data_IF_736571298898
#
_entry.id   IF_736571298898
#
_cell.length_a   1.000
_cell.length_b   1.000
_cell.length_c   1.000
_cell.angle_alpha   90.00
_cell.angle_beta   90.00
_cell.angle_gamma   90.00
#
_symmetry.space_group_name_H-M   'P 1'
#
loop_
_entity.id
_entity.type
_entity.pdbx_description
1 polymer ?
#
# COMPACT_ATOMS: atom_id res chain seq x y z
N UNK A 1 -12.48 16.30 51.37
CA UNK A 1 -12.59 15.91 49.73
C UNK A 1 -13.05 14.27 50.01
N UNK A 2 -14.09 14.21 49.94
CA UNK A 2 -14.72 12.44 49.81
C UNK A 2 -14.08 11.68 48.67
N UNK A 3 -13.63 10.50 48.98
CA UNK A 3 -12.68 9.77 47.84
C UNK A 3 -14.53 9.20 47.40
N UNK A 4 -14.84 9.21 46.50
CA UNK A 4 -16.03 7.82 45.79
C UNK A 4 -14.82 7.08 45.68
N UNK A 5 -15.06 5.97 46.07
CA UNK A 5 -14.82 4.30 45.77
C UNK A 5 -15.71 3.53 44.97
N UNK A 6 -15.35 3.43 43.89
CA UNK A 6 -15.95 3.01 42.65
C UNK A 6 -15.95 1.76 42.73
N UNK A 7 -17.18 0.98 43.01
CA UNK A 7 -16.99 -0.48 43.50
C UNK A 7 -17.13 -1.66 42.27
N UNK A 8 -16.39 -2.73 42.44
CA UNK A 8 -15.37 -3.21 41.42
C UNK A 8 -16.99 -3.69 40.50
N UNK A 9 -17.97 -3.91 40.87
CA UNK A 9 -19.43 -4.50 40.46
C UNK A 9 -19.78 -3.63 39.53
N UNK A 10 -19.43 -2.44 39.39
CA UNK A 10 -19.80 -1.51 38.35
C UNK A 10 -18.86 -1.34 37.32
N UNK A 11 -17.88 -1.94 37.55
CA UNK A 11 -16.58 -2.06 35.88
C UNK A 11 -17.25 -3.13 35.40
N UNK A 12 -17.33 -4.40 36.16
CA UNK A 12 -18.02 -5.53 35.46
C UNK A 12 -18.99 -5.45 34.84
N UNK A 13 -20.41 -4.89 34.94
CA UNK A 13 -21.47 -4.00 34.76
C UNK A 13 -21.52 -3.41 33.66
N UNK A 14 -20.38 -2.58 33.33
CA UNK A 14 -20.16 -1.41 32.67
C UNK A 14 -19.38 -2.42 31.64
N UNK A 15 -18.54 -3.23 31.60
CA UNK A 15 -17.79 -4.20 30.79
C UNK A 15 -18.86 -5.48 29.53
N UNK A 16 -20.10 -5.84 30.68
CA UNK A 16 -20.78 -6.57 30.20
C UNK A 16 -22.30 -5.62 29.34
N UNK A 17 -22.31 -4.62 29.72
CA UNK A 17 -22.81 -3.36 29.09
C UNK A 17 -22.34 -3.19 27.40
N UNK A 18 -21.18 -3.04 27.95
CA UNK A 18 -20.51 -2.63 26.96
C UNK A 18 -20.36 -3.79 25.29
N UNK A 19 -19.78 -4.89 25.94
CA UNK A 19 -19.34 -6.04 24.99
C UNK A 19 -20.93 -6.54 24.41
N UNK A 20 -22.03 -6.41 25.23
CA UNK A 20 -23.41 -6.42 24.72
C UNK A 20 -23.70 -5.71 23.91
N UNK A 21 -23.30 -4.23 23.47
CA UNK A 21 -23.89 -3.19 22.73
C UNK A 21 -22.83 -3.19 21.77
N UNK A 22 -21.43 -4.10 21.94
CA UNK A 22 -20.65 -4.83 20.59
C UNK A 22 -21.46 -5.38 19.86
N UNK A 23 -22.06 -6.22 20.02
CA UNK A 23 -22.82 -7.29 18.82
C UNK A 23 -23.46 -6.35 18.59
N UNK A 24 -25.03 -5.65 18.57
CA UNK A 24 -25.71 -5.68 17.64
C UNK A 24 -25.28 -3.91 16.88
N UNK A 25 -24.20 -3.57 17.52
CA UNK A 25 -23.34 -2.53 16.79
C UNK A 25 -22.80 -2.98 15.74
N UNK A 26 -21.87 -3.78 16.13
CA UNK A 26 -21.60 -5.06 14.44
C UNK A 26 -22.31 -5.40 13.71
N UNK A 27 -23.50 -5.74 14.02
CA UNK A 27 -24.92 -6.39 13.05
C UNK A 27 -25.25 -5.12 12.52
N UNK A 28 -25.29 -3.83 13.08
CA UNK A 28 -25.58 -2.71 12.34
C UNK A 28 -24.29 -1.79 11.59
N UNK A 29 -23.53 -1.93 11.94
CA UNK A 29 -22.43 -1.52 11.03
C UNK A 29 -22.26 -2.47 9.71
N UNK A 30 -22.85 -4.19 9.79
CA UNK A 30 -22.69 -4.96 8.38
C UNK A 30 -24.59 -4.38 7.30
N UNK A 31 -25.45 -4.30 8.08
CA UNK A 31 -26.50 -3.89 7.57
C UNK A 31 -26.29 -2.21 6.91
N UNK A 32 -25.77 -1.33 7.97
CA UNK A 32 -25.39 0.25 7.01
C UNK A 32 -24.38 -0.15 5.94
N UNK A 33 -23.72 -1.06 5.71
CA UNK A 33 -22.89 -0.84 4.87
C UNK A 33 -23.50 -1.98 3.25
N UNK A 34 -24.91 -1.46 2.94
CA UNK A 34 -25.77 -2.14 1.74
C UNK A 34 -24.61 -2.56 0.67
N UNK A 35 -24.00 -3.51 0.11
CA UNK A 35 -23.36 -3.95 -0.57
C UNK A 35 -24.08 -3.45 -1.55
N UNK A 36 -23.32 -3.01 -2.89
CA UNK A 36 -23.97 -2.18 -4.37
C UNK A 36 -24.78 -3.79 -4.77
N UNK A 37 -25.71 -4.04 -5.32
CA UNK A 37 -25.77 -5.62 -6.20
C UNK A 37 -25.10 -5.39 -7.36
N UNK A 38 -24.28 -6.30 -7.31
CA UNK A 38 -23.55 -6.75 -8.52
C UNK A 38 -22.04 -6.94 -8.57
N UNK A 39 -21.21 -6.41 -7.54
CA UNK A 39 -19.84 -6.25 -7.68
C UNK A 39 -19.14 -5.51 -6.72
N UNK A 40 -17.75 -6.02 -6.83
CA UNK A 40 -16.85 -5.90 -5.66
C UNK A 40 -15.99 -4.26 -6.04
N UNK A 41 -16.52 -3.58 -5.00
CA UNK A 41 -15.85 -2.05 -5.82
C UNK A 41 -14.52 -1.79 -5.70
N UNK A 42 -13.53 -1.52 -6.35
CA UNK A 42 -11.72 -1.39 -6.60
C UNK A 42 -11.83 0.04 -6.47
N UNK A 43 -11.11 0.42 -5.37
CA UNK A 43 -11.05 1.75 -4.75
C UNK A 43 -9.16 1.54 -5.22
N UNK A 44 -9.07 2.99 -5.77
CA UNK A 44 -7.87 3.29 -5.63
C UNK A 44 -7.44 4.09 -4.54
N UNK A 45 -6.74 3.99 -3.50
CA UNK A 45 -6.16 5.20 -2.71
C UNK A 45 -5.74 6.06 -2.72
N UNK A 46 -4.75 6.70 -4.21
CA UNK A 46 -4.67 8.07 -4.75
C UNK A 46 -6.06 8.28 -4.64
N UNK A 47 -6.23 9.83 -4.74
CA UNK A 47 -6.99 10.77 -4.96
C UNK A 47 -7.48 10.65 -6.55
N UNK A 48 -8.62 10.44 -6.36
CA UNK A 48 -8.72 10.84 -8.16
C UNK A 48 -9.65 11.78 -7.98
N UNK A 49 -10.06 12.33 -7.50
CA UNK A 49 -11.33 13.80 -7.47
C UNK A 49 -10.76 15.07 -6.89
N UNK A 50 -9.47 15.00 -7.26
CA UNK A 50 -8.49 16.30 -7.61
C UNK A 50 -9.13 16.95 -9.38
N UNK A 51 -9.70 17.61 -9.65
CA UNK A 51 -9.23 18.23 -10.90
C UNK A 51 -7.87 18.76 -10.95
N UNK A 52 -7.68 19.14 -11.95
CA UNK A 52 -6.26 19.57 -11.95
C UNK A 52 -5.62 20.62 -11.37
N UNK A 53 -5.92 20.74 -10.28
CA UNK A 53 -5.04 21.61 -9.47
C UNK A 53 -3.72 21.18 -8.85
N UNK A 54 -3.42 21.27 -9.81
CA UNK A 54 -1.93 22.21 -9.77
C UNK A 54 -0.62 20.50 -9.90
N UNK A 55 0.30 20.48 -10.53
CA UNK A 55 1.38 20.42 -10.40
C UNK A 55 2.07 21.15 -9.12
N UNK A 56 1.35 22.22 -8.51
CA UNK A 56 1.53 23.56 -7.57
C UNK A 56 1.65 23.25 -6.38
N UNK A 57 0.68 21.88 -5.82
CA UNK A 57 0.87 22.05 -4.14
C UNK A 57 1.74 20.79 -3.49
N UNK A 58 2.17 20.11 -4.85
CA UNK A 58 3.79 19.33 -4.34
C UNK A 58 4.68 20.13 -3.98
N UNK A 59 5.14 21.25 -4.98
CA UNK A 59 5.92 22.07 -5.16
C UNK A 59 6.41 22.68 -4.51
N UNK A 60 7.81 22.94 -4.22
CA UNK A 60 8.41 23.72 -4.08
C UNK A 60 9.14 24.21 -4.96
N UNK A 61 8.55 24.16 -6.30
CA UNK A 61 9.30 24.21 -7.50
C UNK A 61 9.53 25.93 -8.37
N UNK A 62 8.72 26.58 -6.80
CA UNK A 62 8.86 27.78 -7.17
C UNK A 62 10.19 28.42 -6.81
N UNK A 63 11.29 27.93 -6.44
CA UNK A 63 12.53 28.17 -6.30
C UNK A 63 13.52 27.43 -7.08
N UNK A 64 13.25 26.49 -7.96
CA UNK A 64 14.05 25.51 -8.53
C UNK A 64 14.74 26.26 -9.86
N UNK A 65 15.79 26.28 -10.34
CA UNK A 65 16.00 26.73 -11.47
C UNK A 65 17.31 25.30 -12.11
N UNK A 66 17.17 24.11 -11.13
CA UNK A 66 18.52 23.15 -11.54
C UNK A 66 17.58 22.13 -12.22
N UNK A 67 18.03 22.74 -13.87
CA UNK A 67 18.09 21.30 -14.64
C UNK A 67 18.94 20.06 -13.71
N UNK A 68 18.45 19.30 -13.15
CA UNK A 68 19.20 18.00 -12.49
C UNK A 68 18.90 16.55 -12.57
N UNK A 69 17.34 16.44 -13.12
CA UNK A 69 16.83 14.48 -13.45
C UNK A 69 16.44 14.30 -14.68
N UNK A 70 17.06 13.22 -15.06
CA UNK A 70 16.80 12.28 -16.06
C UNK A 70 16.18 11.01 -15.75
N UNK A 71 15.70 10.56 -16.58
CA UNK A 71 15.30 8.90 -16.70
C UNK A 71 15.58 8.33 -18.17
N UNK A 72 15.99 7.34 -18.53
CA UNK A 72 15.98 6.81 -20.07
C UNK A 72 15.63 5.42 -19.57
N UNK A 73 14.62 5.10 -20.59
CA UNK A 73 13.90 3.62 -20.16
C UNK A 73 13.64 3.02 -21.92
N UNK A 74 14.43 1.98 -22.01
CA UNK A 74 14.96 1.24 -22.80
C UNK A 74 15.00 0.01 -23.34
N UNK A 75 15.41 -0.81 -24.20
CA UNK A 75 15.53 -2.44 -24.15
C UNK A 75 16.85 -2.46 -24.80
N UNK A 76 17.25 -3.73 -24.08
CA UNK A 76 18.85 -3.92 -24.62
C UNK A 76 18.91 -5.45 -24.78
N UNK A 77 18.70 -5.84 -26.47
CA UNK A 77 18.05 -6.89 -26.30
C UNK A 77 17.12 -7.12 -25.71
N UNK A 78 16.81 -8.83 -24.93
CA UNK A 78 15.47 -9.13 -24.29
C UNK A 78 15.12 -8.58 -23.33
N UNK A 79 16.25 -7.80 -22.37
CA UNK A 79 15.90 -6.88 -21.14
C UNK A 79 15.41 -5.57 -21.77
N UNK A 80 14.41 -5.09 -20.26
CA UNK A 80 14.32 -3.62 -19.93
C UNK A 80 14.53 -3.35 -19.07
N UNK A 81 15.54 -2.00 -19.38
CA UNK A 81 16.42 -1.44 -18.43
C UNK A 81 16.24 0.36 -18.29
N UNK A 82 16.13 0.55 -17.07
CA UNK A 82 15.93 1.88 -16.67
C UNK A 82 17.25 2.41 -15.91
N UNK A 83 17.85 3.74 -16.68
CA UNK A 83 19.03 4.72 -15.92
C UNK A 83 18.01 5.79 -15.13
N UNK A 84 18.61 6.58 -14.73
CA UNK A 84 18.25 7.72 -13.37
C UNK A 84 18.95 8.15 -13.16
N UNK A 85 19.54 9.89 -13.44
CA UNK A 85 19.87 10.57 -12.76
C UNK A 85 19.22 11.79 -12.00
N UNK A 86 19.44 12.10 -11.32
CA UNK A 86 18.95 12.81 -10.10
C UNK A 86 20.27 13.81 -9.07
N UNK A 87 19.48 14.70 -8.00
CA UNK A 87 19.90 15.30 -7.17
C UNK A 87 19.86 14.40 -6.05
N UNK A 88 20.49 14.22 -4.59
CA UNK A 88 20.09 13.96 -3.21
C UNK A 88 20.24 15.07 -2.98
N UNK A 89 19.31 14.73 -1.21
CA UNK A 89 19.45 16.06 -0.59
C UNK A 89 20.98 17.03 -0.25
N UNK A 90 22.28 16.62 -0.16
CA UNK A 90 23.43 16.27 0.12
C UNK A 90 23.67 17.47 -1.03
N UNK A 91 22.88 17.77 -2.23
CA UNK A 91 22.96 18.51 -3.80
C UNK A 91 24.28 17.37 -4.64
N UNK A 92 24.51 15.90 -3.97
CA UNK A 92 25.02 15.37 -5.18
C UNK A 92 24.06 14.83 -6.52
N UNK A 93 24.87 14.91 -7.12
CA UNK A 93 24.39 14.13 -8.90
C UNK A 93 24.93 12.76 -8.36
N UNK A 94 23.48 12.13 -8.67
CA UNK A 94 23.90 10.54 -8.79
C UNK A 94 23.32 9.96 -9.91
N UNK A 95 23.87 8.59 -9.99
CA UNK A 95 23.28 8.10 -11.24
C UNK A 95 22.93 6.41 -10.60
N UNK A 96 21.75 5.60 -11.06
CA UNK A 96 21.54 4.33 -10.67
C UNK A 96 20.79 3.95 -11.96
N UNK A 97 20.77 2.40 -11.85
CA UNK A 97 20.40 1.64 -12.92
C UNK A 97 19.64 0.92 -12.52
N UNK A 98 18.80 0.43 -12.98
CA UNK A 98 17.95 -0.92 -12.93
C UNK A 98 17.52 -1.47 -14.33
N UNK A 99 17.65 -3.32 -14.38
CA UNK A 99 17.31 -3.91 -15.11
C UNK A 99 16.74 -5.35 -14.91
N UNK A 100 15.91 -5.47 -16.06
CA UNK A 100 14.90 -7.31 -15.73
C UNK A 100 15.04 -7.90 -17.21
N UNK A 101 15.69 -9.45 -17.26
CA UNK A 101 14.82 -9.59 -18.23
C UNK A 101 14.03 -9.68 -19.12
N UNK A 102 13.45 -9.39 -19.61
CA UNK A 102 11.98 -9.36 -20.42
C UNK A 102 11.21 -10.31 -20.49
N UNK A 103 11.27 -11.74 -20.34
CA UNK A 103 10.41 -12.34 -20.00
C UNK A 103 10.84 -13.10 -18.57
N UNK A 104 11.46 -12.28 -17.47
CA UNK A 104 11.31 -12.62 -16.00
C UNK A 104 10.14 -10.59 -15.95
N UNK A 105 10.03 -10.07 -16.40
CA UNK A 105 9.36 -8.71 -16.25
C UNK A 105 7.84 -8.97 -16.54
N UNK A 106 7.85 -9.81 -17.71
CA UNK A 106 6.59 -10.55 -18.13
C UNK A 106 6.01 -11.19 -16.88
N UNK A 107 6.41 -12.42 -16.41
CA UNK A 107 6.09 -12.92 -15.14
C UNK A 107 5.76 -12.07 -14.23
N UNK A 108 6.56 -11.20 -13.66
CA UNK A 108 6.21 -10.42 -12.67
C UNK A 108 4.80 -9.38 -12.92
N UNK A 109 4.97 -8.99 -13.94
CA UNK A 109 4.18 -8.05 -14.17
C UNK A 109 2.21 -8.96 -13.67
N UNK A 110 2.27 -9.93 -14.53
CA UNK A 110 1.52 -11.14 -14.90
C UNK A 110 1.00 -11.70 -13.23
N UNK A 111 1.57 -11.38 -12.00
CA UNK A 111 1.71 -11.56 -10.81
C UNK A 111 0.77 -10.56 -10.07
N UNK A 112 0.05 -9.31 -10.48
CA UNK A 112 -0.28 -8.89 -10.23
C UNK A 112 -1.77 -8.09 -10.51
N UNK A 113 -2.92 -8.18 -9.53
CA UNK A 113 -4.11 -7.78 -10.39
C UNK A 113 -5.04 -9.02 -11.03
N UNK A 114 -5.82 -8.93 -11.18
CA UNK A 114 -6.64 -10.02 -11.89
C UNK A 114 -7.65 -10.00 -13.05
N UNK A 115 -7.98 -10.44 -13.61
CA UNK A 115 -9.44 -10.62 -14.39
C UNK A 115 -10.61 -11.26 -13.88
N UNK A 116 -11.94 -10.56 -14.92
CA UNK A 116 -12.92 -10.96 -14.42
C UNK A 116 -13.63 -12.72 -14.65
N UNK A 117 -12.59 -13.13 -15.28
CA UNK A 117 -12.11 -14.48 -15.71
C UNK A 117 -11.65 -14.88 -14.47
N UNK A 118 -10.55 -14.67 -13.50
CA UNK A 118 -10.70 -15.17 -12.28
C UNK A 118 -11.67 -15.32 -11.16
N UNK A 119 -12.25 -14.41 -11.28
CA UNK A 119 -13.63 -14.27 -10.53
C UNK A 119 -14.78 -15.38 -10.61
N UNK A 120 -14.94 -15.21 -12.06
CA UNK A 120 -15.87 -16.29 -12.50
C UNK A 120 -15.72 -17.49 -12.25
N UNK A 121 -14.38 -18.08 -12.75
CA UNK A 121 -13.76 -19.55 -12.15
C UNK A 121 -14.24 -19.80 -11.11
N UNK A 122 -14.16 -18.77 -9.76
CA UNK A 122 -13.93 -18.92 -8.57
C UNK A 122 -15.62 -18.95 -7.77
N UNK A 123 -16.80 -17.87 -8.46
CA UNK A 123 -18.19 -18.39 -8.80
C UNK A 123 -18.61 -19.20 -9.68
N UNK A 124 -17.99 -20.19 -10.26
CA UNK A 124 -18.39 -21.09 -10.69
C UNK A 124 -18.12 -22.45 -9.92
N UNK A 125 -16.78 -22.49 -9.41
CA UNK A 125 -16.87 -23.41 -7.92
C UNK A 125 -17.68 -23.18 -6.70
N UNK A 126 -18.15 -21.58 -6.44
CA UNK A 126 -18.76 -22.08 -5.29
C UNK A 126 -19.98 -22.75 -5.67
N UNK A 127 -20.76 -22.36 -6.78
CA UNK A 127 -21.81 -22.30 -7.47
C UNK A 127 -22.09 -24.14 -7.69
N UNK A 128 -21.01 -24.44 -7.81
CA UNK A 128 -21.31 -26.44 -7.71
C UNK A 128 -21.05 -26.82 -6.76
N UNK A 129 -19.86 -26.20 -5.68
CA UNK A 129 -19.98 -26.79 -4.09
C UNK A 129 -21.31 -26.76 -3.65
N UNK A 130 -22.00 -25.75 -3.94
CA UNK A 130 -23.30 -25.16 -2.70
C UNK A 130 -24.53 -26.63 -3.10
N UNK A 131 -24.74 -26.41 -4.57
CA UNK A 131 -25.07 -27.70 -4.85
C UNK A 131 -25.05 -29.15 -4.60
N UNK A 132 -23.67 -29.16 -4.62
CA UNK A 132 -22.98 -30.34 -3.83
C UNK A 132 -23.75 -30.56 -2.25
N UNK A 133 -23.39 -30.09 -1.46
CA UNK A 133 -23.16 -29.72 -0.12
C UNK A 133 -24.30 -29.94 0.63
N UNK A 134 -25.20 -29.12 -0.41
CA UNK A 134 -27.10 -29.10 -0.37
C UNK A 134 -27.35 -30.16 -0.59
N UNK A 135 -27.28 -30.95 -1.67
CA UNK A 135 -27.74 -32.23 -2.20
C UNK A 135 -27.41 -33.69 -0.62
N UNK A 136 -25.99 -33.36 -0.44
CA UNK A 136 -25.28 -34.29 0.31
C UNK A 136 -26.23 -33.97 2.21
N UNK A 137 -26.05 -33.07 2.03
CA UNK A 137 -26.43 -32.39 3.84
C UNK A 137 -28.12 -32.08 3.90
N UNK A 138 -28.78 -32.47 3.03
CA UNK A 138 -30.62 -32.41 3.36
C UNK A 138 -31.00 -33.50 3.40
N UNK A 139 -30.59 -35.08 3.15
CA UNK A 139 -31.39 -36.14 3.11
C UNK A 139 -30.87 -36.41 5.18
N UNK A 140 -29.67 -35.80 5.44
CA UNK A 140 -29.34 -36.59 6.81
C UNK A 140 -30.03 -35.83 8.33
N UNK A 141 -29.80 -34.51 7.04
CA UNK A 141 -30.20 -33.23 8.56
C UNK A 141 -31.47 -32.10 8.52
N UNK A 142 -32.29 -32.21 7.46
CA UNK A 142 -33.35 -31.65 6.47
C UNK A 142 -32.29 -30.01 6.02
N UNK A 143 -33.83 -28.97 6.43
CA UNK A 143 -33.27 -27.91 5.68
C UNK A 143 -32.13 -27.19 6.60
N UNK A 144 -31.92 -27.25 7.81
CA UNK A 144 -30.92 -26.58 9.03
C UNK A 144 -29.57 -27.22 8.45
N UNK A 145 -29.56 -28.58 8.36
CA UNK A 145 -28.73 -29.19 7.80
C UNK A 145 -28.08 -28.85 6.26
N UNK A 146 -28.57 -28.65 5.55
CA UNK A 146 -28.18 -28.04 4.45
C UNK A 146 -28.04 -26.49 3.90
N UNK A 147 -29.00 -26.02 5.54
CA UNK A 147 -28.00 -24.06 5.15
C UNK A 147 -26.99 -24.15 5.91
N UNK A 148 -26.48 -25.04 7.09
CA UNK A 148 -25.30 -25.07 7.93
C UNK A 148 -24.22 -25.38 6.56
N UNK A 149 -24.62 -26.42 5.77
CA UNK A 149 -23.49 -26.73 4.68
C UNK A 149 -23.53 -25.62 3.70
N UNK A 150 -24.06 -24.59 3.35
CA UNK A 150 -24.02 -23.16 2.29
C UNK A 150 -23.55 -22.50 3.28
N UNK A 151 -23.52 -22.32 4.43
CA UNK A 151 -22.68 -21.34 5.06
C UNK A 151 -20.90 -21.64 5.16
N UNK A 152 -20.76 -23.27 5.24
CA UNK A 152 -19.25 -23.47 5.02
C UNK A 152 -18.77 -23.35 3.78
N UNK A 153 -19.56 -23.84 2.43
CA UNK A 153 -19.49 -23.38 1.30
C UNK A 153 -18.89 -21.88 1.13
N UNK A 154 -19.83 -20.98 1.84
CA UNK A 154 -19.71 -19.35 1.42
C UNK A 154 -18.64 -18.64 2.30
N UNK A 155 -17.69 -19.64 3.34
CA UNK A 155 -16.98 -19.33 4.30
C UNK A 155 -15.43 -19.76 3.54
N UNK A 156 -15.52 -21.00 2.98
CA UNK A 156 -14.08 -21.69 1.82
C UNK A 156 -14.62 -20.50 0.46
N UNK A 157 -15.29 -19.96 0.42
CA UNK A 157 -15.51 -19.51 -1.25
C UNK A 157 -14.90 -17.82 -0.42
N UNK A 158 -15.20 -17.20 0.75
CA UNK A 158 -14.46 -15.89 1.16
C UNK A 158 -13.39 -16.17 1.34
N UNK A 159 -12.29 -17.42 1.70
CA UNK A 159 -11.21 -17.89 2.13
C UNK A 159 -10.40 -17.55 0.54
N UNK A 160 -10.94 -18.30 -0.21
CA UNK A 160 -10.08 -18.32 -1.84
C UNK A 160 -10.05 -17.07 -2.44
N UNK A 161 -11.69 -16.13 -2.56
CA UNK A 161 -11.53 -15.14 -2.91
C UNK A 161 -10.35 -13.93 -2.42
N UNK A 162 -10.72 -13.94 -0.86
CA UNK A 162 -9.06 -13.64 -0.15
C UNK A 162 -7.48 -14.10 -0.26
N UNK A 163 -7.38 -14.85 -0.78
CA UNK A 163 -6.21 -15.90 -1.26
C UNK A 163 -5.93 -15.54 -2.39
N UNK A 164 -7.19 -15.43 -3.39
CA UNK A 164 -6.45 -14.95 -4.79
C UNK A 164 -6.58 -13.52 -5.15
N UNK A 165 -7.06 -12.79 -4.37
CA UNK A 165 -6.88 -11.20 -4.29
C UNK A 165 -5.72 -10.60 -3.96
N UNK A 166 -5.48 -10.95 -2.83
CA UNK A 166 -4.03 -11.51 -1.94
C UNK A 166 -2.77 -11.92 -2.96
N UNK A 167 -2.80 -12.81 -3.48
CA UNK A 167 -1.48 -13.39 -4.31
C UNK A 167 -1.48 -12.54 -5.56
N UNK A 168 -2.24 -11.41 -6.08
CA UNK A 168 -2.64 -10.42 -6.72
C UNK A 168 -2.21 -9.60 -6.12
N UNK A 169 -1.65 -9.18 -5.00
CA UNK A 169 -0.95 -8.39 -4.71
C UNK A 169 -2.28 -6.99 -3.88
N UNK A 170 -3.57 -7.69 -4.04
CA UNK A 170 -4.74 -6.77 -3.40
C UNK A 170 -5.77 -7.38 -2.32
N UNK A 171 -6.32 -6.64 -1.60
CA UNK A 171 -6.94 -6.79 -0.66
C UNK A 171 -8.20 -6.84 -0.27
N UNK A 172 -9.19 -7.69 -0.22
CA UNK A 172 -10.62 -7.35 0.09
C UNK A 172 -11.03 -6.86 1.06
N UNK A 173 -11.43 -5.63 1.41
CA UNK A 173 -12.21 -4.62 3.08
C UNK A 173 -13.31 -4.79 3.03
N UNK A 174 -14.05 -4.34 4.02
CA UNK A 174 -15.18 -3.68 4.24
C UNK A 174 -15.77 -3.22 3.20
N UNK A 175 -17.31 -3.63 3.37
CA UNK A 175 -18.32 -2.89 1.95
C UNK A 175 -17.74 -3.96 0.33
N UNK A 176 -17.16 -5.10 0.38
CA UNK A 176 -16.58 -5.58 -0.59
C UNK A 176 -15.36 -5.08 -1.54
N UNK A 177 -14.93 -3.83 -0.90
CA UNK A 177 -13.72 -2.66 -1.34
C UNK A 177 -12.32 -3.61 -1.45
N UNK A 178 -11.89 -3.38 -2.98
CA UNK A 178 -10.95 -3.67 -3.48
C UNK A 178 -9.77 -3.11 -3.51
N UNK A 179 -8.93 -3.07 -2.60
CA UNK A 179 -7.65 -1.98 -3.11
C UNK A 179 -6.30 -2.45 -2.75
N UNK A 180 -5.33 -1.81 -3.03
CA UNK A 180 -4.02 -2.19 -2.70
C UNK A 180 -3.40 -2.78 -1.35
N UNK A 181 -2.68 -3.79 -1.53
CA UNK A 181 -2.24 -4.84 -0.48
C UNK A 181 -1.11 -4.50 -0.17
N UNK A 182 -0.35 -3.07 0.27
CA UNK A 182 0.59 -2.34 0.59
C UNK A 182 1.64 -2.81 0.90
N UNK A 183 1.10 -3.80 2.53
CA UNK A 183 2.17 -4.69 2.58
C UNK A 183 3.03 -5.64 1.61
N UNK A 184 1.43 -6.11 1.35
CA UNK A 184 2.31 -7.92 0.63
C UNK A 184 2.83 -7.26 -0.59
N UNK A 185 2.28 -5.92 -1.43
CA UNK A 185 3.33 -5.73 -2.38
C UNK A 185 4.68 -5.21 -2.05
N UNK A 186 4.82 -4.49 -1.22
CA UNK A 186 6.14 -4.22 -0.40
C UNK A 186 6.92 -5.62 -0.13
N UNK A 187 6.85 -6.27 0.76
CA UNK A 187 7.09 -7.24 0.85
C UNK A 187 7.38 -8.53 -0.32
N UNK A 188 6.64 -8.43 -1.31
CA UNK A 188 6.59 -9.53 -2.59
C UNK A 188 7.82 -8.45 -3.48
N UNK A 189 8.22 -7.39 -3.34
CA UNK A 189 9.41 -6.47 -3.99
C UNK A 189 10.59 -6.36 -3.20
N UNK A 190 10.81 -6.77 -1.95
CA UNK A 190 12.04 -6.70 -1.49
C UNK A 190 13.27 -7.56 -2.14
N UNK A 191 12.99 -8.53 -2.64
CA UNK A 191 14.21 -9.61 -3.29
C UNK A 191 14.38 -9.28 -4.38
N UNK A 192 12.91 -8.49 -5.68
CA UNK A 192 13.47 -8.08 -6.69
C UNK A 192 14.03 -7.06 -6.38
N UNK A 193 14.07 -5.87 -5.87
CA UNK A 193 14.96 -4.78 -5.80
C UNK A 193 15.74 -4.55 -5.24
N UNK A 194 16.34 -5.89 -4.44
CA UNK A 194 17.62 -5.85 -3.60
C UNK A 194 19.13 -5.75 -4.71
N UNK A 195 18.81 -5.68 -5.56
CA UNK A 195 20.37 -5.59 -7.14
C UNK A 195 20.48 -4.09 -6.65
N UNK A 196 19.20 -3.01 -6.43
CA UNK A 196 18.77 -1.97 -6.54
C UNK A 196 19.75 -1.31 -5.43
N UNK A 197 19.28 -1.62 -4.48
CA UNK A 197 19.56 -1.69 -2.97
C UNK A 197 21.00 -1.68 -2.77
N UNK A 198 21.59 -2.46 -2.92
CA UNK A 198 23.03 -3.03 -3.06
C UNK A 198 23.79 -2.10 -3.77
N UNK A 199 23.25 -1.59 -5.17
CA UNK A 199 24.09 -0.37 -5.72
C UNK A 199 23.88 0.82 -5.03
N UNK A 200 22.72 1.12 -4.59
CA UNK A 200 22.78 2.32 -3.82
C UNK A 200 23.58 2.26 -1.97
N UNK A 201 24.38 1.13 -1.65
CA UNK A 201 25.37 0.94 -0.76
C UNK A 201 26.55 1.12 -1.61
N UNK A 202 26.51 0.77 -2.25
CA UNK A 202 28.29 0.74 -3.51
C UNK A 202 28.63 2.39 -3.26
N UNK A 203 27.03 2.81 -3.93
CA UNK A 203 27.36 4.34 -3.92
C UNK A 203 27.50 5.39 -2.56
N UNK A 204 26.45 4.99 -1.60
CA UNK A 204 27.00 5.28 -0.43
C UNK A 204 28.49 5.26 0.07
N UNK A 205 28.97 4.09 0.09
CA UNK A 205 30.42 3.78 0.39
C UNK A 205 31.53 4.29 -0.28
N UNK A 206 31.38 4.94 -1.61
CA UNK A 206 32.22 5.80 -2.44
C UNK A 206 31.74 7.10 -2.21
N UNK A 207 31.00 7.75 -1.87
CA UNK A 207 30.46 8.71 -1.22
C UNK A 207 30.86 9.02 0.25
N UNK A 208 30.92 8.07 0.90
CA UNK A 208 31.16 8.05 2.97
C UNK A 208 29.91 8.29 2.94
N UNK A 209 28.23 8.03 2.92
CA UNK A 209 27.20 8.73 3.29
C UNK A 209 26.78 8.42 4.63
N UNK A 210 26.45 8.48 5.18
CA UNK A 210 25.64 8.14 6.51
C UNK A 210 24.63 7.65 6.04
N UNK A 211 23.47 6.62 7.40
CA UNK A 211 22.24 6.00 7.12
C UNK A 211 21.17 6.86 6.54
N UNK A 212 21.31 8.01 6.87
CA UNK A 212 20.52 9.19 6.77
C UNK A 212 20.64 9.47 5.25
N UNK A 213 21.78 9.74 4.96
CA UNK A 213 22.15 10.16 3.45
C UNK A 213 21.29 9.26 2.50
N UNK A 214 21.83 7.92 2.90
CA UNK A 214 21.53 6.64 2.39
C UNK A 214 20.02 6.32 1.50
N UNK A 215 19.30 6.65 2.93
CA UNK A 215 18.07 6.59 2.67
C UNK A 215 17.35 8.10 2.08
N UNK A 216 18.52 9.39 2.24
CA UNK A 216 17.86 10.49 1.48
C UNK A 216 18.36 10.03 0.31
N UNK A 217 18.98 9.41 -0.29
CA UNK A 217 19.30 9.55 -1.64
C UNK A 217 18.13 8.36 -2.43
N UNK A 218 17.09 7.62 -1.54
CA UNK A 218 16.70 6.68 -2.33
C UNK A 218 15.40 7.73 -1.98
N UNK A 219 15.13 8.23 -1.14
CA UNK A 219 13.67 9.16 -1.21
C UNK A 219 14.22 10.34 -1.98
N UNK A 220 15.00 10.84 -2.51
CA UNK A 220 14.91 11.82 -3.95
C UNK A 220 15.31 10.87 -5.20
N UNK A 221 15.84 9.82 -5.11
CA UNK A 221 15.52 9.20 -6.57
C UNK A 221 13.97 9.28 -6.69
N UNK A 222 12.50 8.70 -5.55
CA UNK A 222 11.97 8.13 -5.85
C UNK A 222 10.88 9.64 -6.15
N UNK A 223 10.94 10.87 -5.29
CA UNK A 223 10.42 12.06 -5.42
C UNK A 223 10.91 12.85 -6.69
N UNK A 224 11.69 12.22 -6.98
CA UNK A 224 12.36 13.80 -8.17
C UNK A 224 12.42 13.15 -9.68
N UNK A 225 12.75 11.72 -9.75
CA UNK A 225 13.27 11.07 -11.03
C UNK A 225 12.23 10.04 -11.20
N UNK A 226 11.41 9.40 -10.14
CA UNK A 226 10.05 8.99 -10.89
C UNK A 226 9.18 9.89 -11.44
N UNK A 227 8.50 10.35 -12.31
CA UNK A 227 7.22 11.22 -12.53
C UNK A 227 6.07 10.44 -11.76
N UNK A 228 5.06 11.45 -11.31
CA UNK A 228 4.58 11.25 -11.06
C UNK A 228 3.03 11.17 -11.84
N UNK A 229 2.25 10.07 -11.95
CA UNK A 229 1.25 9.72 -12.23
C UNK A 229 0.25 8.88 -12.50
N UNK A 230 -0.93 9.29 -12.10
CA UNK A 230 -1.71 8.18 -11.69
C UNK A 230 -2.16 6.83 -12.70
N UNK A 231 -2.08 5.73 -11.76
CA UNK A 231 -2.45 4.27 -12.68
C UNK A 231 -3.72 3.88 -13.21
N UNK A 232 -4.22 3.89 -14.01
CA UNK A 232 -5.67 3.35 -14.21
C UNK A 232 -5.52 2.28 -13.54
N UNK A 233 -7.02 2.19 -12.69
CA UNK A 233 -7.41 1.47 -11.72
C UNK A 233 -7.78 -0.28 -13.03
N UNK A 234 -8.24 -0.38 -14.27
CA UNK A 234 -8.23 -0.97 -15.21
C UNK A 234 -7.45 -0.48 -16.26
N UNK A 235 -6.72 -2.15 -16.65
CA UNK A 235 -5.84 -2.06 -18.18
C UNK A 235 -5.95 -2.75 -18.95
N UNK A 236 -6.84 -2.91 -20.00
CA UNK A 236 -6.71 -3.67 -20.77
C UNK A 236 -7.09 -4.87 -20.17
N UNK A 237 -8.61 -4.87 -19.31
CA UNK A 237 -9.11 -6.06 -18.86
C UNK A 237 -8.49 -6.64 -17.10
N UNK A 238 -7.39 -5.88 -16.72
CA UNK A 238 -6.67 -6.07 -15.95
C UNK A 238 -6.89 -4.88 -14.56
N UNK A 239 -7.84 -5.80 -13.80
CA UNK A 239 -7.91 -4.96 -12.31
C UNK A 239 -7.03 -4.24 -11.89
N UNK A 240 -6.21 -3.64 -11.16
CA UNK A 240 -5.27 -3.38 -10.76
C UNK A 240 -4.96 -2.58 -9.31
N UNK A 241 -6.40 -1.93 -9.21
CA UNK A 241 -6.13 -1.17 -8.06
C UNK A 241 -5.73 0.19 -7.94
N UNK A 242 -4.91 0.74 -9.27
CA UNK A 242 -4.90 1.89 -9.34
C UNK A 242 -3.22 2.18 -9.18
N UNK A 243 -2.38 1.24 -8.93
CA UNK A 243 -0.94 1.06 -8.54
C UNK A 243 -0.24 0.40 -9.55
N UNK A 244 0.87 0.80 -10.10
CA UNK A 244 2.25 0.43 -10.73
C UNK A 244 3.00 -0.70 -9.35
N UNK A 245 2.88 -2.53 -9.84
CA UNK A 245 4.31 -2.89 -8.73
C UNK A 245 5.75 -1.93 -8.81
N UNK A 246 6.40 -2.11 -7.45
CA UNK A 246 7.66 -1.59 -8.13
C UNK A 246 8.81 -1.42 -8.90
N UNK A 247 8.53 -2.96 -9.56
CA UNK A 247 9.78 -2.90 -10.61
C UNK A 247 9.31 -2.35 -11.87
N UNK A 248 7.91 -1.92 -11.97
CA UNK A 248 7.14 -2.27 -13.00
C UNK A 248 6.94 -0.48 -13.18
N UNK A 249 7.21 0.07 -11.80
CA UNK A 249 7.45 2.03 -11.96
C UNK A 249 8.68 2.08 -12.16
N UNK A 250 9.97 1.20 -11.59
CA UNK A 250 10.93 1.11 -12.47
C UNK A 250 11.64 1.29 -13.46
N UNK A 251 10.20 0.37 -14.21
CA UNK A 251 10.83 0.35 -15.65
C UNK A 251 10.03 1.05 -16.78
N UNK A 252 8.86 1.63 -16.04
CA UNK A 252 8.43 2.79 -16.75
C UNK A 252 8.85 4.31 -16.23
N UNK A 253 8.88 4.41 -15.17
CA UNK A 253 9.65 5.93 -14.74
C UNK A 253 8.43 6.34 -14.51
N UNK A 254 7.42 6.36 -13.60
CA UNK A 254 6.19 6.45 -12.94
C UNK A 254 5.55 5.93 -12.33
N UNK A 255 4.46 6.79 -11.48
CA UNK A 255 3.89 6.34 -10.80
C UNK A 255 3.31 7.62 -9.31
N UNK A 256 2.29 7.33 -9.05
CA UNK A 256 1.08 8.20 -7.82
C UNK A 256 1.79 7.55 -6.82
N UNK A 257 1.23 8.14 -5.49
CA UNK A 257 1.92 7.81 -4.00
C UNK A 257 1.76 7.13 -3.62
N UNK A 258 1.20 5.91 -4.13
CA UNK A 258 1.05 4.52 -3.71
C UNK A 258 1.89 3.54 -4.20
N UNK A 259 2.19 3.79 -5.68
CA UNK A 259 3.09 2.99 -6.48
C UNK A 259 4.67 3.81 -5.85
N UNK A 260 5.32 4.80 -5.24
CA UNK A 260 5.95 5.67 -5.04
C UNK A 260 6.65 5.19 -3.60
N UNK A 261 5.62 4.76 -2.23
CA UNK A 261 5.52 4.34 -1.33
C UNK A 261 6.26 2.87 -1.63
N UNK A 262 5.41 2.29 -2.66
CA UNK A 262 5.83 0.54 -2.35
C UNK A 262 7.31 0.49 -3.21
N UNK A 263 7.89 1.49 -3.72
CA UNK A 263 8.75 1.25 -4.08
C UNK A 263 10.12 1.66 -3.89
N UNK A 264 9.53 2.79 -2.40
CA UNK A 264 10.69 3.22 -1.72
C UNK A 264 10.99 2.32 -0.77
N UNK A 265 9.60 1.43 0.07
CA UNK A 265 9.73 0.72 0.87
C UNK A 265 10.31 -0.67 0.91
N UNK A 266 10.32 -0.70 -0.61
CA UNK A 266 10.69 -1.98 -1.19
C UNK A 266 12.14 -2.00 -1.52
N UNK A 267 12.81 -0.98 -1.81
CA UNK A 267 14.21 -0.73 -1.56
C UNK A 267 14.92 -0.62 -0.75
N UNK A 268 14.45 -0.08 0.17
CA UNK A 268 14.90 -0.15 2.04
C UNK A 268 14.98 -1.15 2.85
N UNK A 269 13.83 -1.61 2.45
CA UNK A 269 13.45 -3.43 2.86
C UNK A 269 14.31 -4.14 2.52
N UNK A 270 15.23 -4.29 1.80
CA UNK A 270 16.29 -5.03 1.26
C UNK A 270 17.42 -4.77 2.26
N UNK A 271 17.69 -3.79 3.28
CA UNK A 271 18.46 -3.50 4.43
C UNK A 271 18.38 -4.01 5.42
N UNK A 272 18.94 -4.88 6.48
CA UNK A 272 18.90 -4.96 7.51
C UNK A 272 18.09 -4.46 8.56
N UNK A 273 17.16 -4.65 9.55
CA UNK A 273 16.59 -4.03 10.73
C UNK A 273 15.90 -2.68 9.80
N UNK A 274 15.58 -2.35 8.54
CA UNK A 274 14.44 -1.40 8.32
C UNK A 274 13.48 -2.27 8.96
N UNK A 275 12.68 -0.68 9.56
CA UNK A 275 11.33 -0.90 10.26
C UNK A 275 10.50 -0.17 9.75
N UNK A 276 9.47 -0.33 9.09
CA UNK A 276 8.95 1.01 8.17
C UNK A 276 7.46 0.16 8.44
N UNK A 277 6.16 1.71 8.32
CA UNK A 277 4.70 1.54 8.25
C UNK A 277 4.51 2.67 6.77
N UNK A 278 3.43 2.07 6.46
CA UNK A 278 2.24 2.48 5.53
C UNK A 278 1.63 3.36 6.59
N UNK A 279 1.45 4.83 5.81
CA UNK A 279 0.62 5.67 6.10
C UNK A 279 -0.35 5.79 5.28
N UNK A 280 -1.79 5.22 5.37
CA UNK A 280 -3.03 5.84 4.69
C UNK A 280 -3.47 7.23 5.16
N UNK A 281 -3.90 8.56 4.25
CA UNK A 281 -4.34 9.04 4.63
C UNK A 281 -5.83 9.05 3.95
N UNK A 282 -6.83 10.25 4.16
CA UNK A 282 -7.85 10.56 2.80
C UNK A 282 -7.03 10.56 1.50
N UNK A 283 -7.60 10.34 0.58
CA UNK A 283 -6.84 9.95 -0.47
C UNK A 283 -5.47 10.09 -0.95
N UNK A 284 -4.63 9.71 0.18
CA UNK A 284 -2.72 10.02 -0.01
C UNK A 284 -2.34 8.75 0.58
N UNK A 285 -1.09 8.13 0.22
CA UNK A 285 -0.25 7.17 1.26
C UNK A 285 0.88 8.06 1.20
N UNK A 286 1.17 7.65 2.10
CA UNK A 286 3.35 7.95 2.06
C UNK A 286 3.57 6.77 3.64
N UNK A 287 4.73 6.88 3.85
CA UNK A 287 5.35 5.99 5.01
C UNK A 287 6.06 6.43 6.22
N UNK A 288 6.19 5.49 7.16
CA UNK A 288 7.09 5.96 8.23
C UNK A 288 8.41 5.35 8.29
N UNK A 289 9.41 5.56 8.45
CA UNK A 289 10.57 4.64 8.91
C UNK A 289 11.00 4.68 10.51
N UNK A 290 11.79 3.91 11.21
CA UNK A 290 11.98 3.45 12.19
C UNK A 290 13.12 4.35 13.04
N UNK A 291 12.84 5.38 12.91
CA UNK A 291 14.53 6.27 13.99
C UNK A 291 14.15 7.34 14.75
N UNK A 292 15.12 7.42 15.71
CA UNK A 292 14.65 8.81 16.94
C UNK A 292 14.37 9.81 15.92
N UNK A 293 13.29 10.79 16.16
CA UNK A 293 12.94 11.86 15.45
C UNK A 293 14.07 12.64 15.98
N UNK A 294 14.17 13.46 14.92
CA UNK A 294 15.56 14.54 15.10
C UNK A 294 14.48 15.76 15.04
N UNK A 295 15.02 16.75 15.67
CA UNK A 295 14.30 18.47 16.07
C UNK A 295 13.53 19.07 14.53
N UNK A 296 12.30 19.08 14.74
CA UNK A 296 11.38 19.20 13.74
C UNK A 296 10.76 18.36 12.78
N UNK A 297 11.54 16.98 13.17
CA UNK A 297 10.62 15.84 12.37
C UNK A 297 9.32 15.92 12.27
N UNK A 298 8.21 15.36 11.80
CA UNK A 298 7.24 14.78 11.58
C UNK A 298 7.60 13.61 11.96
N UNK A 299 6.80 12.83 13.12
CA UNK A 299 6.74 11.38 13.01
C UNK A 299 5.15 10.85 13.44
N UNK A 300 5.13 9.47 13.81
CA UNK A 300 4.15 8.58 13.95
C UNK A 300 4.42 7.73 15.13
N UNK A 301 3.18 7.34 15.91
CA UNK A 301 3.27 6.58 17.45
C UNK A 301 2.53 5.11 16.62
N UNK A 302 3.52 4.28 16.91
CA UNK A 302 2.69 2.39 16.62
C UNK A 302 3.64 1.64 17.09
N UNK A 303 2.73 0.86 17.87
CA UNK A 303 3.32 -0.31 19.44
C UNK A 303 4.43 0.47 20.16
N UNK A 304 4.17 1.70 20.19
CA UNK A 304 4.95 2.08 21.54
C UNK A 304 6.47 3.09 20.99
N UNK A 305 6.41 2.96 19.87
CA UNK A 305 7.55 2.90 19.40
C UNK A 305 6.79 4.29 17.93
N UNK A 306 8.07 4.85 17.57
CA UNK A 306 8.68 6.07 16.98
C UNK A 306 8.89 6.11 15.30
N UNK A 307 8.03 6.72 14.77
CA UNK A 307 8.15 6.41 12.92
C UNK A 307 8.15 7.59 12.55
N UNK A 308 9.50 7.96 11.65
CA UNK A 308 9.73 9.86 11.45
C UNK A 308 9.54 9.55 9.83
N UNK A 309 8.36 10.14 9.60
CA UNK A 309 7.44 10.34 8.18
C UNK A 309 8.29 10.52 7.31
N UNK A 310 8.18 9.90 5.90
CA UNK A 310 8.19 9.89 5.20
C UNK A 310 7.12 9.97 3.44
N UNK A 311 7.67 11.30 3.07
CA UNK A 311 6.48 11.61 1.73
C UNK A 311 7.10 11.04 0.52
N UNK A 312 6.82 10.44 -0.39
CA UNK A 312 7.53 9.63 -1.23
C UNK A 312 6.82 10.38 -2.49
N UNK A 313 5.94 10.67 -2.38
CA UNK A 313 5.06 11.38 -3.01
C UNK A 313 5.84 13.13 -3.37
N UNK A 314 6.39 12.60 -5.15
CA UNK A 314 6.94 13.89 -5.45
C UNK A 314 6.31 14.29 -6.85
N UNK A 315 6.58 15.18 -7.73
CA UNK A 315 7.73 16.01 -7.29
C UNK A 315 7.93 16.69 -6.34
N UNK A 316 8.91 16.21 -5.71
CA UNK A 316 9.09 17.09 -3.89
C UNK A 316 10.71 17.17 -3.91
N UNK A 317 11.21 17.93 -3.22
CA UNK A 317 12.45 17.83 -2.53
C UNK A 317 12.34 17.97 -0.72
N UNK A 318 11.24 16.68 0.17
CA UNK A 318 11.39 16.44 1.30
C UNK A 318 11.90 15.52 1.90
N UNK A 319 12.89 15.72 2.68
CA UNK A 319 13.79 14.98 3.41
C UNK A 319 12.77 14.20 4.54
N UNK A 320 13.52 12.90 4.93
CA UNK A 320 12.91 12.17 6.02
C UNK A 320 12.35 12.80 7.19
N UNK A 321 11.33 13.06 7.65
CA UNK A 321 10.44 13.94 8.96
C UNK A 321 9.79 15.35 8.17
N UNK A 322 10.08 15.76 6.37
CA UNK A 322 9.00 16.64 5.94
C UNK A 322 7.72 15.54 5.75
N UNK A 323 6.67 16.57 4.92
CA UNK A 323 5.84 15.96 4.63
C UNK A 323 5.51 17.76 3.94
N UNK A 324 4.41 17.40 3.19
CA UNK A 324 3.84 18.67 2.37
C UNK A 324 2.52 19.11 3.13
N UNK A 325 2.17 20.37 2.92
CA UNK A 325 1.23 21.10 3.59
C UNK A 325 -0.13 20.39 3.57
N UNK A 326 -0.45 19.84 2.71
CA UNK A 326 -1.48 19.29 2.69
C UNK A 326 -1.65 17.64 3.76
N UNK A 327 -0.72 17.03 3.47
CA UNK A 327 0.05 15.95 4.24
C UNK A 327 -0.62 16.15 5.55
N UNK A 328 0.50 17.52 5.99
CA UNK A 328 0.58 18.07 7.36
C UNK A 328 -1.09 18.36 8.20
N UNK A 329 -1.74 18.57 6.98
CA UNK A 329 -3.21 19.17 7.42
C UNK A 329 -3.93 17.67 7.38
N UNK A 330 -3.81 17.25 6.67
CA UNK A 330 -5.19 15.63 6.83
C UNK A 330 -4.58 15.00 8.11
N UNK A 331 -2.76 14.56 8.42
CA UNK A 331 -2.66 14.10 9.37
C UNK A 331 -2.95 14.42 11.24
N UNK A 332 -3.42 15.89 10.99
CA UNK A 332 -3.76 16.74 12.06
C UNK A 332 -5.54 16.93 11.85
N UNK A 333 -6.35 16.12 10.35
CA UNK A 333 -7.19 16.18 10.49
C UNK A 333 -8.54 15.13 10.96
N UNK A 334 -9.50 15.45 11.63
CA UNK A 334 -10.52 14.61 12.25
C UNK A 334 -10.48 12.99 11.82
N UNK A 335 -10.19 12.84 10.42
CA UNK A 335 -10.23 11.32 9.93
C UNK A 335 -9.25 10.63 10.23
N UNK A 336 -7.93 11.18 10.71
CA UNK A 336 -7.06 10.75 11.44
C UNK A 336 -6.20 9.90 10.28
N UNK A 337 -5.76 8.95 10.29
CA UNK A 337 -4.34 7.91 9.50
C UNK A 337 -4.66 6.67 9.67
N UNK A 338 -4.72 6.04 9.09
CA UNK A 338 -4.15 4.31 9.56
C UNK A 338 -2.90 4.08 9.39
N UNK A 339 -2.60 2.86 10.06
CA UNK A 339 -1.07 2.52 10.41
C UNK A 339 -1.27 1.40 9.55
N UNK A 340 -0.80 1.09 8.57
CA UNK A 340 -0.04 -0.55 8.16
C UNK A 340 1.47 -1.15 7.79
N UNK A 341 1.64 -1.96 8.92
CA UNK A 341 3.00 -1.97 9.16
C UNK A 341 3.59 -3.11 7.81
N UNK A 342 5.22 -2.93 7.16
CA UNK A 342 5.27 -3.81 6.31
C UNK A 342 6.02 -5.38 6.76
N UNK A 343 6.75 -5.14 7.61
CA UNK A 343 6.91 -6.28 8.39
C UNK A 343 7.18 -6.39 9.95
#
# INVERSE_FOLDING_TARGET
MNSVRLKPGYLILLAACLAAAAAPAREWERALYGAPPGGFLLRAQSSADGEESGEEEYTSRETRTEAGTSQKIFREGSALKAEYRFINFNKDRLGISFGMPGAEYRRYAAGYGYHDEDLDILKAWREKARQSAWKAALPAGGQAAGNKALREVDTEYDTRLRALLRSRGLALRAGNLVECDMPVIVKRNIKILNPLALAFQELAAEKKYSEEDLVGAVVSLVQTAIRYKIPPPLENGLHTGGLLPPARALLSGWGDCDTKTGLLAAILGSWNGMRMVGIAVPGHYLMAIRRIPGKGDLFVRYEGLEYVLVEPAGPAWLEPGQVGARTRELLAGRDGYKVEPFF
#
